data_IF_202418621704
#
_entry.id   IF_202418621704
#
_cell.length_a   1.000
_cell.length_b   1.000
_cell.length_c   1.000
_cell.angle_alpha   90.00
_cell.angle_beta   90.00
_cell.angle_gamma   90.00
#
_symmetry.space_group_name_H-M   'P 1'
#
loop_
_entity.id
_entity.type
_entity.pdbx_description
1 polymer ?
#
# COMPACT_ATOMS: atom_id res chain seq x y z
N UNK A 1 -17.16 1.45 3.32
CA UNK A 1 -16.81 1.25 1.84
C UNK A 1 -16.31 -0.17 2.16
N UNK A 2 -16.36 -1.31 1.38
CA UNK A 2 -16.42 -2.57 1.73
C UNK A 2 -14.63 -2.79 1.45
N UNK A 3 -13.86 -3.38 2.39
CA UNK A 3 -12.88 -3.37 2.52
C UNK A 3 -12.82 -4.73 2.11
N UNK A 4 -11.43 -5.55 1.43
CA UNK A 4 -11.20 -7.18 1.04
C UNK A 4 -9.85 -7.38 1.25
N UNK A 5 -9.43 -8.50 1.39
CA UNK A 5 -8.21 -9.07 1.73
C UNK A 5 -6.94 -9.00 0.58
N UNK A 6 -5.79 -8.53 0.88
CA UNK A 6 -4.54 -8.65 -0.27
C UNK A 6 -4.73 -9.61 -0.92
N UNK A 7 -5.18 -10.95 -0.63
CA UNK A 7 -5.24 -11.97 -1.95
C UNK A 7 -6.34 -12.39 -2.35
N UNK A 8 -7.44 -11.53 -1.46
CA UNK A 8 -9.13 -11.39 -2.88
C UNK A 8 -8.31 -10.38 -3.84
N UNK A 9 -8.06 -9.27 -3.57
CA UNK A 9 -7.17 -8.26 -4.49
C UNK A 9 -6.78 -8.69 -5.38
N UNK A 10 -5.12 -9.50 -5.17
CA UNK A 10 -4.65 -10.30 -6.22
C UNK A 10 -5.07 -11.21 -6.99
N UNK A 11 -5.98 -12.28 -6.30
CA UNK A 11 -6.30 -13.44 -7.04
C UNK A 11 -7.50 -12.65 -8.55
N UNK A 12 -8.04 -11.63 -8.31
CA UNK A 12 -9.38 -10.81 -9.04
C UNK A 12 -8.28 -10.28 -10.30
N UNK A 13 -6.77 -10.15 -9.94
CA UNK A 13 -6.37 -9.89 -11.32
C UNK A 13 -5.18 -11.28 -11.81
N UNK A 14 -5.62 -12.65 -11.58
CA UNK A 14 -4.96 -13.53 -11.76
C UNK A 14 -3.16 -13.82 -11.79
N UNK A 15 -3.10 -12.73 -10.77
CA UNK A 15 -1.37 -12.36 -10.25
C UNK A 15 -1.10 -13.93 -9.20
N UNK A 16 0.25 -14.37 -9.00
CA UNK A 16 0.47 -14.95 -8.14
C UNK A 16 1.12 -14.13 -7.14
N UNK A 17 1.79 -14.88 -5.64
CA UNK A 17 2.34 -14.15 -5.20
C UNK A 17 3.56 -12.95 -5.58
N UNK A 18 3.94 -14.36 -6.52
CA UNK A 18 5.49 -13.74 -6.98
C UNK A 18 5.13 -12.37 -8.02
N UNK A 19 4.34 -13.07 -9.16
CA UNK A 19 3.74 -11.51 -9.97
C UNK A 19 3.56 -10.51 -9.15
N UNK A 20 2.65 -10.36 -7.71
CA UNK A 20 2.17 -9.44 -7.87
C UNK A 20 3.47 -8.57 -7.03
N UNK A 21 4.55 -9.34 -6.47
CA UNK A 21 5.95 -9.08 -5.92
C UNK A 21 6.54 -8.39 -6.20
N UNK A 22 6.88 -9.05 -7.93
CA UNK A 22 7.68 -8.27 -9.07
C UNK A 22 6.84 -7.17 -9.32
N UNK A 23 5.57 -7.24 -9.76
CA UNK A 23 4.80 -5.96 -10.25
C UNK A 23 5.47 -4.65 -8.89
N UNK A 24 4.92 -4.99 -7.27
CA UNK A 24 5.43 -3.81 -6.47
C UNK A 24 6.71 -4.00 -6.31
N UNK A 25 7.86 -4.37 -6.86
CA UNK A 25 9.07 -4.86 -6.41
C UNK A 25 9.37 -5.06 -5.31
N UNK A 26 8.56 -6.04 -4.58
CA UNK A 26 8.84 -6.07 -3.67
C UNK A 26 9.51 -7.80 -3.12
N UNK A 27 9.76 -7.90 -2.10
CA UNK A 27 10.35 -9.62 -2.33
C UNK A 27 9.00 -10.84 -2.28
N UNK A 28 8.71 -11.32 -2.78
CA UNK A 28 7.73 -12.69 -2.61
C UNK A 28 7.24 -12.98 -0.99
N UNK A 29 8.39 -13.05 -0.20
CA UNK A 29 8.22 -13.55 1.05
C UNK A 29 7.31 -12.39 1.73
N UNK A 30 7.23 -11.29 1.83
CA UNK A 30 6.75 -9.90 2.20
C UNK A 30 5.40 -9.99 1.56
N UNK A 31 4.96 -10.24 0.69
CA UNK A 31 3.54 -11.12 0.14
C UNK A 31 3.18 -11.72 0.67
N UNK A 32 3.69 -13.02 0.86
CA UNK A 32 3.30 -14.31 1.49
C UNK A 32 2.94 -13.78 3.06
N UNK A 33 3.95 -12.74 3.85
CA UNK A 33 3.86 -12.78 5.13
C UNK A 33 2.21 -11.71 5.51
N UNK A 34 2.07 -11.00 4.42
CA UNK A 34 1.02 -9.88 4.63
C UNK A 34 -0.44 -11.18 4.54
N UNK A 35 -0.20 -11.81 3.78
CA UNK A 35 -1.84 -12.47 3.21
C UNK A 35 -1.83 -13.18 4.52
N UNK A 36 -0.90 -13.63 5.15
CA UNK A 36 -1.16 -14.96 6.31
C UNK A 36 -1.09 -14.22 7.68
N UNK A 37 -0.80 -12.92 7.84
CA UNK A 37 -1.35 -11.64 8.77
C UNK A 37 0.20 -11.95 10.09
N UNK A 38 1.13 -12.63 9.07
CA UNK A 38 2.54 -12.31 9.78
C UNK A 38 3.31 -10.96 10.09
N UNK A 39 3.21 -10.44 9.25
CA UNK A 39 3.71 -9.26 9.29
C UNK A 39 2.90 -7.82 9.04
N UNK A 40 3.06 -7.03 9.47
CA UNK A 40 2.73 -5.46 9.68
C UNK A 40 3.20 -4.77 7.84
N UNK A 41 3.02 -4.58 7.23
CA UNK A 41 3.26 -3.95 5.23
C UNK A 41 3.66 -2.90 6.14
N UNK A 42 4.87 -1.80 5.86
CA UNK A 42 4.66 -0.25 6.36
C UNK A 42 4.12 0.55 5.65
N UNK A 43 4.18 1.57 5.75
CA UNK A 43 2.96 2.41 4.76
C UNK A 43 3.76 2.69 3.24
N UNK A 44 5.03 2.76 3.15
CA UNK A 44 6.21 2.52 2.03
C UNK A 44 5.48 1.03 0.98
N UNK A 45 5.16 -0.27 1.66
CA UNK A 45 5.10 -1.25 1.06
C UNK A 45 3.52 -1.56 0.75
N UNK A 46 2.69 -1.02 1.72
CA UNK A 46 1.16 -0.73 1.73
C UNK A 46 1.43 0.25 0.02
N UNK A 47 1.45 1.14 0.01
CA UNK A 47 1.48 1.86 -1.18
C UNK A 47 1.84 1.31 -2.09
N UNK A 48 2.78 0.38 -2.40
CA UNK A 48 3.62 0.17 -3.75
C UNK A 48 2.41 -1.52 -4.39
N UNK A 49 2.03 -1.89 -2.95
CA UNK A 49 1.26 -3.34 -3.20
C UNK A 49 0.14 -2.58 -3.97
N UNK A 50 -0.48 -1.57 -3.32
CA UNK A 50 -1.54 -0.89 -4.05
C UNK A 50 -1.98 -0.60 -5.25
N UNK A 51 -0.79 0.13 -5.04
CA UNK A 51 -0.29 0.79 -6.84
C UNK A 51 -0.16 -0.49 -7.81
N UNK A 52 0.55 -1.53 -7.82
CA UNK A 52 0.37 -2.38 -8.58
C UNK A 52 -0.99 -3.58 -8.52
N UNK A 53 -1.60 -2.94 -7.67
CA UNK A 53 -3.35 -3.81 -7.70
C UNK A 53 -3.75 -2.64 -8.55
N UNK A 54 -3.68 -0.95 -8.65
CA UNK A 54 -4.44 -0.38 -9.41
C UNK A 54 -5.91 -0.32 -8.04
N UNK A 55 -5.69 -0.50 -6.69
CA UNK A 55 -6.29 0.00 -5.94
C UNK A 55 -6.25 1.00 -4.37
N UNK A 56 -6.92 1.61 -4.46
CA UNK A 56 -6.42 2.19 -2.93
C UNK A 56 -5.94 1.13 -1.45
N UNK A 57 -5.11 2.32 -0.93
CA UNK A 57 -4.46 1.16 0.63
C UNK A 57 -5.90 0.89 1.06
N UNK A 58 -6.90 2.37 1.40
CA UNK A 58 -7.93 1.77 2.52
C UNK A 58 -9.22 0.40 1.84
N UNK A 59 -8.95 0.08 0.59
CA UNK A 59 -9.77 -1.02 0.13
C UNK A 59 -9.16 -2.54 0.71
N UNK A 60 -7.86 -2.03 1.33
CA UNK A 60 -7.42 -3.64 1.88
C UNK A 60 -7.44 -3.94 3.30
N UNK A 61 -7.71 -4.60 3.65
CA UNK A 61 -7.90 -4.58 5.13
C UNK A 61 -6.61 -5.03 6.24
N UNK A 62 -5.73 -5.52 5.00
CA UNK A 62 -4.17 -5.23 5.63
C UNK A 62 -3.34 -3.94 5.59
N UNK A 63 -3.92 -3.06 5.31
CA UNK A 63 -3.01 -1.89 4.86
C UNK A 63 -4.12 -0.52 5.52
N UNK A 64 -5.45 -0.69 5.69
CA UNK A 64 -6.44 0.25 6.55
C UNK A 64 -5.80 0.95 7.56
N UNK A 65 -5.48 0.20 8.45
CA UNK A 65 -4.97 0.48 9.84
C UNK A 65 -3.83 1.58 9.72
N UNK A 66 -2.76 0.83 8.89
CA UNK A 66 -1.47 1.50 8.26
C UNK A 66 -1.44 2.86 8.11
N UNK A 67 -2.93 2.83 6.82
CA UNK A 67 -2.57 4.35 6.04
C UNK A 67 -3.03 5.39 7.16
N UNK A 68 -4.20 4.90 7.56
CA UNK A 68 -5.20 5.86 8.89
C UNK A 68 -3.98 6.49 9.68
N UNK A 69 -3.40 5.85 10.37
CA UNK A 69 -2.46 5.92 11.33
C UNK A 69 -0.72 6.34 10.73
N UNK A 70 -0.54 6.34 9.27
CA UNK A 70 0.25 7.11 8.91
C UNK A 70 -0.20 8.60 8.16
N UNK A 71 -1.20 8.64 8.14
CA UNK A 71 -1.58 10.16 7.32
C UNK A 71 -2.24 10.85 8.67
N UNK A 72 -2.21 10.44 9.81
CA UNK A 72 -1.85 11.21 11.16
C UNK A 72 -0.68 11.86 11.69
N UNK A 73 0.07 11.02 10.70
CA UNK A 73 1.46 11.57 10.68
C UNK A 73 2.38 12.31 9.40
N UNK A 74 1.54 12.91 8.91
CA UNK A 74 2.26 13.49 7.72
C UNK A 74 2.20 14.72 8.51
N UNK A 75 4.00 15.16 8.55
CA UNK A 75 4.39 16.47 8.79
C UNK A 75 3.67 17.29 7.16
N UNK A 76 2.90 18.34 7.72
CA UNK A 76 2.37 19.09 6.60
C UNK A 76 3.55 19.38 5.92
N UNK A 77 3.91 19.01 4.84
CA UNK A 77 4.92 20.05 3.66
C UNK A 77 4.00 20.76 3.29
N UNK A 78 4.42 22.32 3.91
CA UNK A 78 3.70 23.19 3.67
C UNK A 78 4.42 23.78 2.56
N UNK A 79 3.64 23.91 1.25
CA UNK A 79 4.61 24.18 0.25
C UNK A 79 5.04 25.62 0.01
N UNK A 80 6.53 25.76 -0.23
CA UNK A 80 7.07 27.09 0.12
C UNK A 80 6.72 27.75 -1.23
N UNK A 81 5.72 28.19 -0.96
CA UNK A 81 4.72 29.32 -2.53
C UNK A 81 5.73 30.55 -1.65
N UNK A 82 5.97 31.49 -2.25
CA UNK A 82 6.80 32.41 -2.70
C UNK A 82 8.18 32.41 -2.61
N UNK A 83 8.59 32.69 -3.83
CA UNK A 83 9.94 33.77 -4.39
C UNK A 83 9.55 33.84 -5.70
N UNK A 84 8.48 35.18 -6.20
CA UNK A 84 8.73 35.96 -7.24
C UNK A 84 9.79 37.05 -6.40
N UNK A 85 10.69 37.02 -7.71
CA UNK A 85 11.67 38.40 -7.33
C UNK A 85 11.17 39.72 -7.54
N UNK A 86 11.56 40.86 -6.80
CA UNK A 86 11.17 42.18 -7.19
C UNK A 86 12.30 42.45 -7.94
#
# INVERSE_FOLDING_TARGET
MATMTLREARTRQDLSQRGLAERAGVARVTVSHIELGKSDPRPHTARRLSAALGVEPRQIAEFHPIVVASQLRQPTIRPLMGRSGA
#
